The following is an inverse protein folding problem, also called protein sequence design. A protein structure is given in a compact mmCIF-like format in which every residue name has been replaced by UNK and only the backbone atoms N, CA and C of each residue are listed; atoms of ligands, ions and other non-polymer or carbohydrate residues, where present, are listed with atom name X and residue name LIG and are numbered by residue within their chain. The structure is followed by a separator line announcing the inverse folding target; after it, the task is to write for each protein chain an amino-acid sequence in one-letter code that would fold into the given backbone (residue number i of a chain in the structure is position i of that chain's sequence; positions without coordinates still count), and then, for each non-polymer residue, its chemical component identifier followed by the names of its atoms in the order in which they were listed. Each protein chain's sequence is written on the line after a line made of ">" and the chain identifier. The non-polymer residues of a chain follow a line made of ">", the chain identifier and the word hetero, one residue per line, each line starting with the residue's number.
data_IF_559870699579
#
_entry.id   IF_559870699579
#
_cell.length_a   1.000
_cell.length_b   1.000
_cell.length_c   1.000
_cell.angle_alpha   90.00
_cell.angle_beta   90.00
_cell.angle_gamma   90.00
#
_symmetry.space_group_name_H-M   'P 1'
#
loop_
_entity.id
_entity.type
_entity.pdbx_description
1 polymer ?
#
# COMPACT_ATOMS: atom_id res chain seq x y z
N UNK A 1 14.88 18.27 0.16
CA UNK A 1 13.74 17.19 -0.31
C UNK A 1 13.15 16.58 0.75
N UNK A 2 11.50 16.44 0.55
CA UNK A 2 10.81 16.17 1.73
C UNK A 2 9.75 15.05 0.78
N UNK A 3 10.03 14.21 1.72
CA UNK A 3 8.74 12.91 1.06
C UNK A 3 7.42 13.34 1.69
N UNK A 4 6.64 13.14 0.49
CA UNK A 4 5.28 13.55 0.76
C UNK A 4 4.83 12.31 0.78
N UNK A 5 4.94 10.51 0.58
CA UNK A 5 3.97 9.74 0.68
C UNK A 5 5.48 8.68 0.75
N UNK A 6 4.87 7.10 0.90
CA UNK A 6 5.32 6.34 1.54
C UNK A 6 4.93 4.71 0.31
N UNK A 7 5.41 3.99 -0.02
CA UNK A 7 4.64 2.46 -0.83
C UNK A 7 5.87 1.95 -0.50
N UNK A 8 5.82 0.69 -0.03
CA UNK A 8 6.06 -0.70 0.29
C UNK A 8 5.46 -1.63 -0.56
N UNK A 9 6.06 -2.19 -1.42
CA UNK A 9 5.60 -3.18 -2.28
C UNK A 9 5.58 -4.87 -1.12
N UNK A 10 5.02 -5.68 -0.62
CA UNK A 10 5.23 -6.74 -0.52
C UNK A 10 4.23 -8.05 -0.76
N UNK A 11 4.84 -9.30 -0.91
CA UNK A 11 3.40 -10.30 -1.66
C UNK A 11 2.89 -10.64 -0.49
N UNK A 12 1.65 -10.90 -0.30
CA UNK A 12 0.83 -11.40 -1.12
C UNK A 12 -0.59 -10.96 -0.59
N UNK A 13 -2.12 -11.14 -1.17
CA UNK A 13 -3.35 -10.68 -1.16
C UNK A 13 -4.02 -9.97 -2.23
N UNK A 14 -3.34 -9.07 -2.87
CA UNK A 14 -3.45 -7.87 -3.46
C UNK A 14 -4.77 -6.66 -3.10
N UNK A 15 -4.44 -6.59 -1.71
CA UNK A 15 -4.75 -5.80 -0.58
C UNK A 15 -3.77 -4.56 -0.57
N UNK A 16 -4.36 -3.32 -0.13
CA UNK A 16 -3.74 -2.49 0.06
C UNK A 16 -3.95 -1.30 1.31
N UNK A 17 -3.29 -1.75 2.07
CA UNK A 17 -3.14 -1.31 3.69
C UNK A 17 -2.51 0.22 4.03
N UNK A 18 -3.65 0.98 4.25
CA UNK A 18 -3.61 2.77 5.18
C UNK A 18 -3.48 3.39 5.93
N UNK A 19 -3.72 2.53 7.05
CA UNK A 19 -4.30 3.24 8.36
C UNK A 19 -3.10 2.69 9.95
N UNK A 20 -3.25 3.71 10.37
CA UNK A 20 -2.39 3.65 11.36
C UNK A 20 -3.26 4.66 12.28
N UNK A 21 -4.53 4.00 12.56
CA UNK A 21 -5.31 4.46 13.71
C UNK A 21 -5.31 6.31 13.98
N UNK A 22 -5.43 6.88 15.04
CA UNK A 22 -5.71 8.24 14.73
C UNK A 22 -4.30 9.01 14.10
N UNK A 23 -3.33 8.30 14.28
CA UNK A 23 -2.14 8.81 13.44
C UNK A 23 -1.78 9.15 11.78
N UNK A 24 -3.28 8.65 11.69
CA UNK A 24 -3.40 8.52 10.19
C UNK A 24 -3.87 10.03 9.30
N UNK A 25 -2.89 10.48 8.26
CA UNK A 25 -3.11 11.69 7.81
C UNK A 25 -4.69 11.57 7.15
N UNK A 26 -5.53 12.52 7.39
CA UNK A 26 -6.41 12.59 6.68
C UNK A 26 -6.94 12.13 5.14
N UNK A 27 -6.15 12.19 3.87
CA UNK A 27 -5.98 12.09 3.05
C UNK A 27 -5.68 10.67 2.31
N UNK A 28 -5.32 9.60 3.25
CA UNK A 28 -4.90 8.92 3.53
C UNK A 28 -5.76 7.62 2.70
N UNK A 29 -7.05 7.49 3.56
CA UNK A 29 -8.32 6.53 2.54
C UNK A 29 -8.38 6.83 1.04
N UNK A 30 -8.50 8.13 0.98
CA UNK A 30 -8.96 8.74 -0.58
C UNK A 30 -8.00 7.94 -1.47
N UNK A 31 -6.71 8.14 -1.39
CA UNK A 31 -5.58 8.29 -2.16
C UNK A 31 -5.75 6.46 -1.61
N UNK A 32 -6.27 5.47 -0.99
CA UNK A 32 -6.03 4.50 -1.00
C UNK A 32 -7.14 3.97 -2.14
N UNK A 33 -8.05 4.63 -2.17
CA UNK A 33 -9.55 4.24 -2.69
C UNK A 33 -9.14 4.38 -4.16
N UNK A 34 -8.01 5.56 -4.21
CA UNK A 34 -7.89 5.59 -5.55
C UNK A 34 -6.85 4.92 -6.45
N UNK A 35 -6.34 4.11 -5.60
CA UNK A 35 -4.98 3.00 -6.01
C UNK A 35 -5.78 2.02 -6.07
N UNK A 36 -6.71 1.55 -5.25
CA UNK A 36 -7.47 0.24 -5.77
C UNK A 36 -8.08 0.70 -6.99
N UNK A 37 -8.55 1.38 -7.14
CA UNK A 37 -9.23 1.69 -8.30
C UNK A 37 -8.48 1.71 -9.57
N UNK A 38 -7.55 1.96 -9.46
CA UNK A 38 -6.76 1.84 -10.86
C UNK A 38 -6.20 0.34 -10.89
N UNK A 39 -5.88 -0.46 -10.03
CA UNK A 39 -5.38 -1.72 -9.88
C UNK A 39 -5.84 -2.63 -9.32
N UNK A 40 -7.58 -2.84 -8.85
CA UNK A 40 -7.82 -3.61 -9.01
C UNK A 40 -8.07 -4.09 -7.35
N UNK A 41 -6.97 -4.31 -6.57
CA UNK A 41 -6.42 -4.45 -5.43
C UNK A 41 -8.03 -3.88 -4.06
N UNK A 42 -7.80 -4.37 -2.92
CA UNK A 42 -8.73 -4.32 -2.40
C UNK A 42 -8.01 -3.53 -1.22
N UNK A 43 -8.98 -2.37 -0.64
CA UNK A 43 -8.60 -1.56 0.44
C UNK A 43 -9.27 -2.02 1.77
N UNK A 44 -7.66 -2.17 2.93
CA UNK A 44 -8.21 -3.35 3.77
C UNK A 44 -7.15 -2.57 4.76
N UNK A 45 -7.70 -3.23 5.79
CA UNK A 45 -7.20 -2.45 7.55
C UNK A 45 -6.08 -3.74 8.03
N UNK A 46 -5.23 -4.22 8.56
CA UNK A 46 -4.67 -4.88 9.10
C UNK A 46 -5.11 -5.09 10.62
N UNK A 47 -5.43 -6.42 10.85
CA UNK A 47 -5.83 -6.80 12.13
C UNK A 47 -5.21 -7.55 13.08
N UNK A 48 -5.53 -7.22 14.25
CA UNK A 48 -5.41 -7.91 15.40
C UNK A 48 -3.50 -7.59 15.46
N UNK A 49 -2.61 -8.06 16.24
CA UNK A 49 -0.92 -7.71 16.16
C UNK A 49 -0.32 -7.17 15.08
N UNK A 50 -1.12 -7.52 13.69
CA UNK A 50 -0.47 -7.11 12.83
C UNK A 50 -0.53 -5.63 12.39
N UNK A 51 -0.72 -4.57 13.40
CA UNK A 51 -0.83 -3.33 13.80
C UNK A 51 0.36 -2.86 14.28
N UNK A 52 1.28 -1.57 13.79
CA UNK A 52 1.72 -0.84 14.65
C UNK A 52 3.77 -1.48 14.54
N UNK A 53 3.76 -2.68 13.37
CA UNK A 53 5.41 -3.21 13.41
C UNK A 53 5.51 -2.80 12.00
N UNK A 54 4.51 -2.04 10.88
CA UNK A 54 5.26 -2.10 9.70
C UNK A 54 6.06 -0.95 9.41
N UNK A 55 6.85 -1.23 8.40
CA UNK A 55 7.36 0.36 7.54
C UNK A 55 6.49 1.38 7.53
N UNK A 56 5.30 1.26 7.13
CA UNK A 56 4.37 2.06 6.68
C UNK A 56 3.47 2.75 7.76
N UNK A 57 3.82 1.94 9.36
CA UNK A 57 3.20 2.62 10.47
C UNK A 57 4.33 3.59 11.05
N UNK A 58 5.79 3.01 10.49
CA UNK A 58 7.02 3.94 10.96
C UNK A 58 6.57 5.46 10.21
N UNK A 59 6.78 5.05 8.95
CA UNK A 59 6.62 6.42 8.30
C UNK A 59 5.04 7.18 8.30
N UNK A 60 3.99 6.67 8.99
CA UNK A 60 3.30 7.59 9.61
C UNK A 60 3.86 8.36 10.70
N UNK A 61 4.12 7.72 11.42
CA UNK A 61 4.31 8.30 13.24
C UNK A 61 5.65 8.89 12.83
N UNK A 62 6.54 8.76 12.24
CA UNK A 62 7.54 9.62 12.39
C UNK A 62 7.74 10.69 11.11
N UNK A 63 7.18 10.51 10.00
CA UNK A 63 6.99 11.95 9.08
C UNK A 63 5.68 11.99 9.05
N UNK A 64 4.79 11.77 9.47
CA UNK A 64 3.75 12.23 9.51
C UNK A 64 2.56 12.90 8.39
N UNK A 65 3.26 11.63 6.97
CA UNK A 65 2.69 11.39 5.70
C UNK A 65 2.11 10.14 5.36
N UNK A 66 1.12 10.66 4.33
CA UNK A 66 0.17 8.95 3.58
C UNK A 66 1.08 7.66 3.64
N UNK A 67 1.00 6.36 3.96
CA UNK A 67 2.20 5.77 3.56
C UNK A 67 1.50 4.44 3.34
N UNK A 68 1.51 3.87 2.99
CA UNK A 68 0.85 2.15 2.41
C UNK A 68 1.58 1.20 1.94
N UNK A 69 1.46 0.08 2.41
CA UNK A 69 1.45 -1.13 2.53
C UNK A 69 0.70 -1.92 0.89
N UNK A 70 1.04 -2.07 -0.13
CA UNK A 70 0.38 -2.68 -0.91
C UNK A 70 1.10 -3.90 -1.08
N UNK A 71 -0.05 -5.29 -0.95
CA UNK A 71 0.60 -6.74 -1.00
C UNK A 71 0.43 -7.09 -2.59
N UNK A 72 0.99 -7.39 -3.34
CA UNK A 72 0.81 -8.06 -4.94
C UNK A 72 0.95 -9.02 -5.32
N UNK A 73 0.20 -9.73 -5.94
CA UNK A 73 -0.13 -11.37 -6.07
C UNK A 73 -0.93 -11.85 -5.27
N UNK A 74 -0.80 -13.13 -5.60
CA UNK A 74 -1.82 -14.18 -5.15
C UNK A 74 -1.14 -15.73 -4.77
N UNK A 75 -2.05 -16.21 -3.50
CA UNK A 75 -1.27 -17.46 -3.31
C UNK A 75 0.12 -17.38 -2.42
N UNK A 76 0.69 -18.22 -2.58
CA UNK A 76 1.64 -18.39 -1.85
C UNK A 76 3.15 -17.91 -1.53
N UNK A 77 4.03 -17.37 -0.60
CA UNK A 77 5.08 -17.12 -0.84
C UNK A 77 6.30 -18.28 -1.52
N UNK A 78 7.39 -18.26 -2.02
CA UNK A 78 7.11 -16.94 -2.95
C UNK A 78 6.59 -17.32 -4.43
N UNK A 79 5.43 -16.12 -5.04
CA UNK A 79 5.02 -16.18 -5.53
C UNK A 79 6.03 -17.14 -6.93
N UNK A 80 5.08 -17.50 -7.80
CA UNK A 80 5.99 -18.09 -9.35
C UNK A 80 6.00 -16.55 -10.02
N UNK A 81 6.99 -16.49 -10.86
CA UNK A 81 7.37 -15.42 -11.63
C UNK A 81 6.05 -15.92 -12.99
N UNK A 82 5.58 -16.45 -13.37
CA UNK A 82 4.41 -16.02 -14.15
C UNK A 82 3.73 -14.64 -13.91
N UNK A 83 3.35 -14.49 -12.84
CA UNK A 83 2.43 -13.34 -11.91
C UNK A 83 3.42 -12.35 -12.52
N UNK A 84 4.12 -11.96 -12.62
CA UNK A 84 5.15 -10.80 -12.45
C UNK A 84 4.65 -9.65 -13.70
N UNK A 85 3.99 -10.22 -14.87
CA UNK A 85 3.63 -9.40 -15.76
C UNK A 85 2.52 -8.93 -15.05
N UNK A 86 1.12 -9.71 -14.79
CA UNK A 86 0.01 -9.02 -14.07
C UNK A 86 0.43 -8.05 -13.08
N UNK A 87 0.95 -8.80 -12.13
CA UNK A 87 1.84 -7.38 -10.65
C UNK A 87 1.96 -6.01 -11.58
N UNK A 88 2.59 -6.29 -12.37
CA UNK A 88 3.42 -5.23 -12.93
C UNK A 88 2.19 -3.91 -13.70
N UNK A 89 1.20 -4.95 -14.60
CA UNK A 89 0.27 -3.97 -14.75
C UNK A 89 -0.92 -3.27 -14.00
N UNK A 90 -1.06 -4.22 -12.74
CA UNK A 90 -2.04 -3.85 -11.97
C UNK A 90 -1.23 -2.51 -11.39
N UNK A 91 0.01 -2.85 -10.97
CA UNK A 91 0.25 -1.88 -9.94
C UNK A 91 0.95 -0.97 -10.91
N UNK A 92 1.24 -0.59 -12.16
CA UNK A 92 1.86 0.88 -12.31
C UNK A 92 0.88 1.99 -12.70
N UNK A 93 -0.45 1.60 -12.63
CA UNK A 93 -1.33 2.51 -11.87
C UNK A 93 -1.07 3.69 -10.61
N UNK A 94 -0.71 2.39 -9.67
CA UNK A 94 -0.40 2.92 -8.33
C UNK A 94 1.07 3.73 -8.46
N UNK A 95 2.11 3.40 -9.26
CA UNK A 95 3.40 4.01 -8.87
C UNK A 95 3.18 5.23 -9.74
N UNK A 96 2.32 5.32 -10.76
CA UNK A 96 2.09 7.05 -11.71
C UNK A 96 1.07 7.64 -10.47
N UNK A 97 0.38 7.19 -9.74
CA UNK A 97 -0.44 8.12 -8.83
C UNK A 97 0.20 8.21 -7.68
N UNK A 98 1.05 7.98 -6.95
CA UNK A 98 2.11 8.23 -5.74
C UNK A 98 2.78 9.38 -6.52
N UNK A 99 2.83 9.85 -7.64
CA UNK A 99 3.65 11.05 -8.15
C UNK A 99 3.19 12.73 -7.83
N UNK A 100 1.62 12.20 -7.91
CA UNK A 100 1.05 13.01 -7.58
C UNK A 100 0.05 12.95 -6.43
N UNK A 101 0.37 12.66 -5.79
CA UNK A 101 -0.13 12.61 -4.13
C UNK A 101 0.33 14.16 -3.25
#
# INVERSE_FOLDING_TARGET
>A
NKICSAIAFHSQGEEIYWDFGCRTPKCSLEFAQDMAELSGYTVAQPEGIATGGGFKDWVIEELGVPAFTVEVGKGENPLDISQLSDIYNKTEGIMVKSLIM
#
